data_IF_229229215817
#
_entry.id   IF_229229215817
#
_cell.length_a   1.000
_cell.length_b   1.000
_cell.length_c   1.000
_cell.angle_alpha   90.00
_cell.angle_beta   90.00
_cell.angle_gamma   90.00
#
_symmetry.space_group_name_H-M   'P 1'
#
loop_
_entity.id
_entity.type
_entity.pdbx_description
1 polymer ?
#
# COMPACT_ATOMS: atom_id res chain seq x y z
N UNK A 1 -14.24 -17.95 11.44
CA UNK A 1 -13.75 -17.32 9.79
C UNK A 1 -13.10 -15.83 10.11
N UNK A 2 -12.02 -15.91 9.72
CA UNK A 2 -11.45 -14.53 9.74
C UNK A 2 -12.30 -13.58 8.74
N UNK A 3 -12.75 -11.86 9.27
CA UNK A 3 -13.35 -10.81 8.63
C UNK A 3 -12.25 -10.23 8.05
N UNK A 4 -11.80 -10.24 6.93
CA UNK A 4 -10.85 -8.99 6.58
C UNK A 4 -11.43 -8.06 5.90
N UNK A 5 -11.19 -6.73 6.33
CA UNK A 5 -11.42 -5.52 5.67
C UNK A 5 -10.62 -5.67 4.42
N UNK A 6 -11.39 -4.74 3.18
CA UNK A 6 -10.75 -3.98 2.16
C UNK A 6 -11.00 -2.94 2.29
N UNK A 7 -9.99 -1.91 1.70
CA UNK A 7 -9.62 -0.62 1.28
C UNK A 7 -9.00 -0.61 0.49
N UNK A 8 -9.39 1.07 -0.71
CA UNK A 8 -8.38 1.31 -1.60
C UNK A 8 -8.63 3.04 -1.33
N UNK A 9 -7.57 3.39 -1.15
CA UNK A 9 -6.97 4.95 -1.52
C UNK A 9 -5.93 4.87 -2.37
N UNK A 10 -6.06 5.57 -3.99
CA UNK A 10 -4.91 5.63 -4.09
C UNK A 10 -4.45 6.69 -5.46
N UNK A 11 -3.74 7.95 -5.40
CA UNK A 11 -3.39 8.91 -5.94
C UNK A 11 -2.22 8.95 -6.05
N UNK A 12 -1.04 9.33 -7.42
CA UNK A 12 0.11 10.10 -7.35
C UNK A 12 -0.45 11.67 -7.46
N UNK A 13 1.19 11.81 -6.78
CA UNK A 13 0.55 13.54 -7.21
C UNK A 13 2.26 14.05 -7.92
N UNK A 14 2.04 15.22 -8.27
CA UNK A 14 3.12 15.97 -8.60
C UNK A 14 2.84 17.42 -7.97
N UNK A 15 3.50 17.88 -6.96
CA UNK A 15 3.31 19.31 -6.21
C UNK A 15 3.67 20.27 -7.09
N UNK A 16 4.52 20.39 -8.39
CA UNK A 16 5.28 21.17 -9.52
C UNK A 16 3.51 21.38 -10.15
N UNK A 17 2.74 20.34 -10.40
CA UNK A 17 1.66 20.49 -11.56
C UNK A 17 0.89 21.58 -10.64
N UNK A 18 0.47 22.76 -11.90
CA UNK A 18 -0.41 24.08 -11.48
C UNK A 18 -1.80 23.61 -11.25
N UNK A 19 -2.51 22.43 -11.67
CA UNK A 19 -3.94 21.97 -12.14
C UNK A 19 -3.78 20.98 -10.53
N UNK A 20 -4.61 21.47 -9.16
CA UNK A 20 -4.61 20.81 -8.22
C UNK A 20 -5.61 19.40 -8.26
N UNK A 21 -5.39 18.32 -7.85
CA UNK A 21 -6.55 17.39 -7.81
C UNK A 21 -7.79 17.33 -7.28
N UNK A 22 -8.78 17.17 -7.27
CA UNK A 22 -10.07 17.28 -7.01
C UNK A 22 -10.68 15.94 -6.38
N UNK A 23 -11.83 15.57 -5.86
CA UNK A 23 -12.49 14.52 -5.52
C UNK A 23 -12.97 13.79 -6.99
N UNK A 24 -13.44 14.82 -7.28
CA UNK A 24 -13.86 14.14 -9.17
C UNK A 24 -13.07 13.44 -9.81
N UNK A 25 -11.55 13.67 -9.69
CA UNK A 25 -11.07 12.68 -10.30
C UNK A 25 -10.51 11.36 -9.77
N UNK A 26 -11.64 11.06 -8.83
CA UNK A 26 -11.09 9.58 -8.47
C UNK A 26 -12.83 8.83 -8.84
N UNK A 27 -12.01 7.70 -9.34
CA UNK A 27 -13.48 6.54 -9.03
C UNK A 27 -13.48 6.07 -7.80
N UNK A 28 -14.70 6.62 -7.43
CA UNK A 28 -15.21 5.78 -6.18
C UNK A 28 -15.99 4.63 -5.99
N UNK A 29 -15.90 3.53 -5.31
CA UNK A 29 -16.38 2.51 -5.03
C UNK A 29 -16.36 2.12 -4.01
N UNK A 30 -18.37 1.91 -3.42
CA UNK A 30 -18.17 1.38 -1.90
C UNK A 30 -18.62 0.00 -1.64
N UNK A 31 -18.32 -0.73 -0.59
CA UNK A 31 -19.06 -1.49 -0.58
C UNK A 31 -18.90 -2.52 -1.68
N UNK A 32 -20.05 -4.01 -1.64
CA UNK A 32 -20.02 -4.93 -2.43
C UNK A 32 -19.24 -4.01 -4.05
N UNK A 33 -19.83 -2.64 -4.29
CA UNK A 33 -18.99 -2.87 -5.49
C UNK A 33 -17.52 -2.16 -5.49
N UNK A 34 -16.91 -2.38 -4.45
CA UNK A 34 -15.28 -1.97 -4.41
C UNK A 34 -15.05 -4.26 -4.87
N UNK A 35 -15.69 -5.28 -4.29
CA UNK A 35 -15.49 -6.38 -4.78
C UNK A 35 -16.05 -6.49 -6.37
N UNK A 36 -17.08 -5.95 -6.68
CA UNK A 36 -17.81 -6.69 -7.83
C UNK A 36 -16.54 -5.91 -9.34
N UNK A 37 -15.88 -4.71 -8.63
CA UNK A 37 -15.08 -3.61 -9.67
C UNK A 37 -13.43 -4.56 -9.52
N UNK A 38 -13.21 -4.92 -8.58
CA UNK A 38 -12.09 -5.23 -8.74
C UNK A 38 -11.51 -7.13 -9.04
N UNK A 39 -12.77 -7.47 -9.36
CA UNK A 39 -12.52 -9.24 -9.93
C UNK A 39 -12.40 -9.35 -11.03
N UNK A 40 -12.95 -7.82 -11.58
CA UNK A 40 -13.02 -8.02 -13.10
C UNK A 40 -11.13 -7.28 -13.68
N UNK A 41 -10.84 -6.73 -12.33
CA UNK A 41 -9.77 -6.25 -13.19
C UNK A 41 -8.08 -6.68 -12.52
N UNK A 42 -6.87 -6.63 -13.11
CA UNK A 42 -5.68 -7.03 -12.81
C UNK A 42 -4.65 -6.00 -12.01
N UNK A 43 -5.49 -5.47 -10.74
CA UNK A 43 -5.19 -4.47 -10.00
C UNK A 43 -5.11 -4.95 -8.61
N UNK A 44 -4.20 -4.42 -7.72
CA UNK A 44 -3.55 -5.00 -6.17
C UNK A 44 -5.59 -5.80 -5.44
N UNK A 45 -6.26 -5.30 -5.03
CA UNK A 45 -7.12 -5.34 -4.90
C UNK A 45 -7.48 -7.11 -5.34
N UNK A 46 -7.90 -6.76 -6.55
CA UNK A 46 -8.70 -8.19 -7.35
C UNK A 46 -7.15 -9.42 -7.43
N UNK A 47 -5.89 -8.59 -6.82
CA UNK A 47 -5.20 -10.21 -6.55
C UNK A 47 -5.41 -10.48 -5.49
N UNK A 48 -5.74 -10.04 -4.15
CA UNK A 48 -5.90 -10.02 -2.83
C UNK A 48 -7.55 -10.74 -2.97
N UNK A 49 -8.09 -10.37 -3.50
CA UNK A 49 -9.69 -11.53 -3.54
C UNK A 49 -9.43 -12.85 -3.99
N UNK A 50 -8.41 -12.69 -5.41
CA UNK A 50 -8.12 -13.52 -5.88
C UNK A 50 -7.46 -14.93 -4.66
N UNK A 51 -6.89 -14.63 -3.53
CA UNK A 51 -5.89 -15.45 -2.73
C UNK A 51 -7.24 -15.47 -1.89
N UNK A 52 -7.85 -14.45 -0.91
CA UNK A 52 -8.87 -14.75 -0.19
C UNK A 52 -9.98 -15.13 -0.89
N UNK A 53 -10.32 -15.65 -2.13
CA UNK A 53 -11.59 -16.50 -2.32
C UNK A 53 -11.07 -18.13 -2.26
N UNK A 54 -9.93 -18.28 -2.54
CA UNK A 54 -9.55 -19.40 -2.22
C UNK A 54 -9.49 -20.04 -1.16
N UNK A 55 -9.84 -19.52 0.00
CA UNK A 55 -9.89 -19.60 1.62
C UNK A 55 -11.42 -19.90 1.86
N UNK A 56 -11.72 -20.81 2.21
CA UNK A 56 -12.72 -21.41 2.17
C UNK A 56 -13.52 -20.75 3.94
N UNK A 57 -12.63 -20.13 4.82
CA UNK A 57 -12.97 -19.85 6.04
C UNK A 57 -12.24 -18.67 6.58
N UNK A 58 -12.94 -17.67 5.02
CA UNK A 58 -12.93 -16.20 5.11
C UNK A 58 -13.77 -15.60 4.84
N UNK A 59 -14.14 -14.31 5.53
CA UNK A 59 -15.55 -13.37 5.49
C UNK A 59 -14.84 -12.26 4.98
N UNK A 60 -14.99 -11.84 3.20
CA UNK A 60 -14.66 -9.94 3.22
C UNK A 60 -15.53 -9.16 3.66
N UNK A 61 -14.96 -7.87 4.11
CA UNK A 61 -15.57 -6.63 4.45
C UNK A 61 -15.12 -5.51 3.28
N UNK A 62 -15.46 -5.59 2.32
CA UNK A 62 -15.79 -4.73 1.75
C UNK A 62 -16.10 -3.07 2.13
N UNK A 63 -15.04 -2.41 1.91
CA UNK A 63 -15.53 -0.80 2.28
C UNK A 63 -15.18 0.54 1.57
N UNK A 64 -14.79 0.89 1.22
CA UNK A 64 -14.52 2.30 0.32
C UNK A 64 -12.92 2.12 -0.46
N UNK A 65 -13.51 2.61 -1.97
CA UNK A 65 -11.97 2.65 -2.86
C UNK A 65 -12.89 3.76 -3.48
N UNK A 66 -11.24 4.47 -3.67
CA UNK A 66 -10.80 5.58 -4.02
C UNK A 66 -9.86 5.75 -4.91
N UNK A 67 -9.50 5.11 -5.87
CA UNK A 67 -8.40 5.15 -7.22
C UNK A 67 -8.17 6.48 -7.87
N UNK A 68 -7.57 7.40 -8.24
CA UNK A 68 -7.05 7.93 -9.45
C UNK A 68 -6.35 7.68 -10.79
N UNK A 69 -6.49 7.62 -12.27
CA UNK A 69 -5.51 7.01 -13.36
C UNK A 69 -4.81 7.58 -13.43
N UNK A 70 -4.49 8.77 -13.17
CA UNK A 70 -3.82 10.03 -13.55
C UNK A 70 -2.34 10.52 -12.24
N UNK A 71 -1.23 10.58 -12.79
CA UNK A 71 -0.49 11.71 -11.95
C UNK A 71 -1.35 13.10 -11.60
N UNK A 72 -1.92 13.51 -10.60
CA UNK A 72 -2.28 15.21 -10.86
C UNK A 72 -1.34 16.11 -9.99
N UNK A 73 -2.12 17.21 -9.50
CA UNK A 73 -1.58 18.45 -8.96
C UNK A 73 -1.95 17.80 -7.40
N UNK A 74 -1.49 18.58 -6.24
CA UNK A 74 -1.91 18.52 -4.95
C UNK A 74 -3.33 18.44 -4.65
N UNK A 75 -3.48 17.45 -3.91
CA UNK A 75 -5.13 17.13 -3.53
C UNK A 75 -5.53 18.27 -3.05
N UNK A 76 -6.65 18.97 -3.29
CA UNK A 76 -7.35 20.31 -2.25
C UNK A 76 -7.94 19.88 -0.95
N UNK A 77 -7.55 20.82 0.09
CA UNK A 77 -7.87 20.52 1.46
C UNK A 77 -9.02 20.02 1.28
N UNK A 78 -10.62 20.66 0.60
CA UNK A 78 -12.02 20.33 0.56
C UNK A 78 -12.10 18.64 0.14
N UNK A 79 -11.52 18.41 -0.75
CA UNK A 79 -11.10 17.37 -1.61
C UNK A 79 -10.54 15.94 -0.50
N UNK A 80 -9.59 16.03 0.15
CA UNK A 80 -8.97 15.21 1.06
C UNK A 80 -10.14 14.83 2.11
N UNK A 81 -10.23 15.99 2.84
CA UNK A 81 -11.37 16.08 3.88
C UNK A 81 -12.68 15.12 3.24
N UNK A 82 -13.05 15.50 2.21
CA UNK A 82 -14.37 14.70 1.68
C UNK A 82 -13.87 13.17 1.85
N UNK A 83 -12.70 12.58 1.32
CA UNK A 83 -12.08 11.47 0.90
C UNK A 83 -11.58 10.85 2.08
N UNK A 84 -11.38 11.59 2.69
CA UNK A 84 -11.12 10.96 4.17
C UNK A 84 -12.06 10.73 5.23
N UNK A 85 -13.11 11.64 5.37
CA UNK A 85 -14.53 11.44 5.97
C UNK A 85 -15.39 10.26 5.61
N UNK A 86 -15.10 9.79 4.38
CA UNK A 86 -15.89 8.94 3.74
C UNK A 86 -15.37 7.82 3.75
N UNK A 87 -14.39 7.15 3.40
CA UNK A 87 -12.87 6.70 3.82
C UNK A 87 -13.02 5.81 5.39
N UNK A 88 -12.22 6.72 6.01
CA UNK A 88 -12.88 6.22 7.72
C UNK A 88 -14.70 6.01 8.33
N UNK A 89 -15.59 6.66 7.72
CA UNK A 89 -16.71 5.84 8.04
C UNK A 89 -16.83 4.89 7.75
N UNK A 90 -16.65 4.52 6.18
CA UNK A 90 -16.99 2.66 6.13
C UNK A 90 -16.10 2.12 6.66
N UNK A 91 -14.69 2.59 7.40
CA UNK A 91 -14.01 1.42 8.12
C UNK A 91 -14.75 1.13 9.22
N UNK A 92 -15.42 2.74 10.04
CA UNK A 92 -16.37 2.18 11.14
C UNK A 92 -17.35 1.50 11.04
N UNK A 93 -18.06 1.73 10.04
CA UNK A 93 -19.15 0.80 9.88
C UNK A 93 -18.54 -0.38 9.29
N UNK A 94 -17.72 -0.98 8.95
CA UNK A 94 -17.12 -2.34 9.02
C UNK A 94 -17.88 -3.10 10.44
N UNK A 95 -17.25 -1.99 11.54
CA UNK A 95 -17.27 -3.05 13.05
C UNK A 95 -16.13 -3.89 13.24
N UNK A 96 -15.80 -5.12 13.89
CA UNK A 96 -15.67 -5.70 14.40
C UNK A 96 -14.87 -6.70 12.91
N UNK A 97 -13.36 -6.81 12.79
CA UNK A 97 -12.71 -7.78 11.98
C UNK A 97 -11.42 -7.81 12.60
N UNK A 98 -10.81 -9.07 11.94
CA UNK A 98 -9.63 -9.93 12.13
C UNK A 98 -8.48 -9.24 11.75
N UNK A 99 -8.59 -8.34 10.08
CA UNK A 99 -7.39 -8.48 9.18
C UNK A 99 -7.88 -7.07 8.68
N UNK A 100 -6.98 -5.77 8.22
CA UNK A 100 -7.08 -5.07 7.41
C UNK A 100 -6.23 -4.90 5.85
N UNK A 101 -6.55 -5.31 5.28
CA UNK A 101 -5.97 -4.98 3.64
C UNK A 101 -6.01 -3.54 3.16
N UNK A 102 -5.17 -3.18 3.13
CA UNK A 102 -5.23 -1.42 2.13
C UNK A 102 -4.17 -1.57 1.01
N UNK A 103 -4.98 -1.28 -0.56
CA UNK A 103 -3.83 -0.81 -1.49
C UNK A 103 -4.14 0.14 -1.43
N UNK A 104 -2.69 1.13 -1.00
CA UNK A 104 -2.38 2.26 -1.52
C UNK A 104 -1.38 2.98 -2.45
N UNK A 105 -1.05 3.82 -2.72
CA UNK A 105 -0.33 4.23 -3.63
C UNK A 105 1.25 4.68 -2.92
N UNK A 106 0.90 5.39 -1.62
CA UNK A 106 2.11 5.65 -1.37
C UNK A 106 2.76 7.36 -1.24
N UNK A 107 1.95 8.08 -2.59
CA UNK A 107 2.32 9.09 -3.37
C UNK A 107 1.61 10.45 -3.24
N UNK A 108 0.12 10.30 -2.75
CA UNK A 108 -0.88 11.10 -2.48
C UNK A 108 -0.13 12.75 -1.60
N UNK A 109 -0.70 13.34 -1.73
CA UNK A 109 -0.71 14.77 -1.40
C UNK A 109 -1.57 15.59 -1.04
N UNK A 110 -2.01 15.95 0.12
CA UNK A 110 -3.10 17.08 0.23
C UNK A 110 -2.55 18.41 0.45
N UNK A 111 -3.15 19.41 0.36
CA UNK A 111 -2.73 21.07 0.91
C UNK A 111 -2.72 21.40 2.26
N UNK A 112 -3.02 20.46 2.77
CA UNK A 112 -3.42 20.04 4.59
C UNK A 112 -2.34 18.85 4.98
N UNK A 113 -1.78 18.09 3.99
CA UNK A 113 -1.36 16.77 4.70
C UNK A 113 0.24 16.35 3.47
N UNK A 114 1.05 16.37 4.27
CA UNK A 114 2.14 15.74 3.01
C UNK A 114 2.30 14.04 3.37
N UNK A 115 1.23 13.41 3.84
CA UNK A 115 1.15 12.06 4.14
C UNK A 115 -0.21 11.53 4.55
N UNK A 116 -0.74 11.42 3.27
CA UNK A 116 -2.31 11.12 3.73
C UNK A 116 -2.82 9.28 3.67
N UNK A 117 -1.53 9.22 3.12
CA UNK A 117 -2.23 7.47 3.33
C UNK A 117 -1.65 6.97 4.48
N UNK A 118 -1.04 8.04 5.30
CA UNK A 118 -0.10 7.24 6.36
C UNK A 118 -0.80 8.04 8.06
N UNK A 119 -1.93 9.34 7.21
CA UNK A 119 -2.94 9.93 7.92
C UNK A 119 -3.99 8.49 8.09
N UNK A 120 -4.24 8.28 6.94
CA UNK A 120 -5.64 7.17 6.51
C UNK A 120 -5.27 5.95 7.83
N UNK A 121 -3.73 5.44 7.50
CA UNK A 121 -3.79 4.45 8.11
C UNK A 121 -3.44 4.46 10.07
N UNK A 122 -3.38 5.89 10.06
CA UNK A 122 -3.27 6.19 11.48
C UNK A 122 -4.91 6.41 12.45
N UNK A 123 -5.50 6.35 11.31
CA UNK A 123 -6.93 7.06 11.91
C UNK A 123 -7.69 5.40 12.11
N UNK A 124 -7.28 4.58 10.86
CA UNK A 124 -8.16 3.52 10.67
C UNK A 124 -7.37 2.42 12.15
N UNK A 125 -6.23 2.68 12.86
CA UNK A 125 -5.21 2.49 13.36
C UNK A 125 -6.15 2.14 14.53
N UNK A 126 -6.91 3.44 15.20
CA UNK A 126 -7.35 4.00 15.85
C UNK A 126 -9.37 3.53 16.35
N UNK A 127 -9.73 3.55 14.94
CA UNK A 127 -10.45 2.77 14.66
C UNK A 127 -10.81 1.28 14.93
N UNK A 128 -10.03 0.64 14.52
CA UNK A 128 -10.17 -1.05 14.52
C UNK A 128 -9.34 -1.60 15.64
N UNK A 129 -7.95 -0.72 16.18
CA UNK A 129 -7.69 -1.38 17.28
C UNK A 129 -5.86 -1.88 16.70
N UNK A 130 -5.15 -1.84 17.97
CA UNK A 130 -3.74 -1.90 17.53
C UNK A 130 -3.30 -3.12 17.50
N UNK A 131 -4.30 -4.41 17.70
CA UNK A 131 -4.20 -5.58 17.67
C UNK A 131 -4.22 -6.19 16.20
N UNK A 132 -5.29 -5.11 15.50
CA UNK A 132 -5.90 -5.61 14.06
C UNK A 132 -4.36 -5.98 13.06
N UNK A 133 -4.17 -7.20 12.29
CA UNK A 133 -2.89 -6.82 11.59
C UNK A 133 -3.43 -5.97 10.28
N UNK A 134 -2.53 -4.75 9.96
CA UNK A 134 -2.72 -4.14 8.67
C UNK A 134 -1.61 -4.73 7.77
N UNK A 135 -2.02 -4.81 6.46
CA UNK A 135 -1.43 -5.71 5.10
C UNK A 135 -1.49 -4.16 4.41
N UNK A 136 -0.35 -3.55 4.22
CA UNK A 136 -0.34 -2.71 2.99
C UNK A 136 -0.13 -3.13 1.45
N UNK A 137 -0.40 -2.61 0.19
CA UNK A 137 -0.07 -2.97 -0.52
C UNK A 137 0.81 -1.33 -1.12
N UNK A 138 2.01 -1.25 -2.08
CA UNK A 138 2.59 0.01 -2.88
C UNK A 138 2.68 0.41 -4.01
N UNK A 139 3.08 1.45 -4.25
CA UNK A 139 3.51 1.53 -5.81
C UNK A 139 4.97 1.69 -5.32
N UNK A 140 5.90 1.33 -6.16
CA UNK A 140 7.73 1.80 -6.14
C UNK A 140 7.78 3.79 -6.08
N UNK A 141 7.10 3.74 -6.43
CA UNK A 141 6.61 5.52 -6.53
C UNK A 141 6.08 6.35 -5.17
N UNK A 142 6.04 4.85 -4.39
CA UNK A 142 5.31 5.62 -3.04
C UNK A 142 6.93 6.35 -2.09
N UNK A 143 6.46 7.59 -1.70
CA UNK A 143 6.94 7.77 -0.51
C UNK A 143 6.56 7.06 0.81
N UNK A 144 7.77 6.13 1.11
CA UNK A 144 7.42 5.24 2.17
C UNK A 144 7.79 5.97 3.11
N UNK A 145 6.67 6.63 3.91
CA UNK A 145 6.88 7.53 5.57
C UNK A 145 7.29 6.64 6.94
N UNK A 146 8.42 7.04 7.96
CA UNK A 146 8.20 6.67 9.18
C UNK A 146 6.16 6.07 9.73
N UNK A 147 5.38 7.20 9.38
CA UNK A 147 4.13 6.69 10.03
C UNK A 147 3.37 5.56 9.08
N UNK A 148 3.61 5.34 8.02
CA UNK A 148 2.88 4.08 7.33
C UNK A 148 3.48 2.95 7.52
N UNK A 149 4.97 2.61 7.81
CA UNK A 149 5.72 1.48 8.88
C UNK A 149 5.29 1.23 10.19
N UNK A 150 4.81 2.63 11.08
CA UNK A 150 4.80 2.46 12.15
C UNK A 150 2.76 1.95 12.24
N UNK A 151 2.33 1.67 11.44
CA UNK A 151 0.48 1.73 11.28
C UNK A 151 0.51 0.70 10.63
N UNK A 152 1.81 0.07 9.71
CA UNK A 152 1.50 -1.20 8.94
C UNK A 152 1.83 -2.37 9.56
N UNK A 153 1.89 -3.84 10.00
CA UNK A 153 2.16 -4.59 10.36
C UNK A 153 3.04 -5.32 9.27
N UNK A 154 3.05 -5.27 7.96
CA UNK A 154 3.46 -5.78 6.44
C UNK A 154 3.07 -4.58 6.02
N UNK A 155 4.47 -4.59 4.88
CA UNK A 155 4.22 -3.63 3.62
C UNK A 155 4.44 -4.63 2.31
N UNK A 156 3.88 -4.72 1.53
CA UNK A 156 4.28 -5.41 0.09
C UNK A 156 4.47 -4.49 -1.53
N UNK A 157 5.98 -4.23 -1.69
CA UNK A 157 5.78 -3.02 -3.18
C UNK A 157 5.57 -3.89 -4.47
N UNK A 158 5.42 -3.30 -5.40
CA UNK A 158 5.36 -3.73 -6.88
C UNK A 158 6.81 -4.27 -6.98
N UNK A 159 7.34 -4.90 -8.04
CA UNK A 159 8.32 -5.49 -8.29
C UNK A 159 9.06 -4.89 -9.91
N UNK A 160 8.05 -4.59 -10.88
CA UNK A 160 8.24 -4.36 -11.86
C UNK A 160 7.90 -2.47 -12.30
N UNK A 161 9.02 -2.19 -12.68
CA UNK A 161 8.93 -0.81 -13.62
C UNK A 161 9.00 -1.13 -15.04
N UNK A 162 8.48 -0.80 -15.99
CA UNK A 162 6.83 -0.16 -16.03
C UNK A 162 6.10 -1.65 -15.66
N UNK A 163 5.02 -0.88 -14.15
CA UNK A 163 4.25 -1.95 -13.58
C UNK A 163 3.30 -2.80 -14.37
N UNK A 164 3.62 -3.98 -14.17
CA UNK A 164 2.78 -4.80 -14.78
C UNK A 164 2.11 -5.86 -13.70
N UNK A 165 2.88 -5.57 -12.42
CA UNK A 165 2.71 -6.74 -11.46
C UNK A 165 1.88 -6.53 -10.11
N UNK A 166 0.09 -5.76 -10.79
CA UNK A 166 -0.42 -4.95 -9.71
C UNK A 166 -1.31 -6.26 -9.00
N UNK A 167 -1.37 -6.96 -9.73
CA UNK A 167 -2.35 -8.28 -9.18
C UNK A 167 -1.07 -9.00 -8.50
N UNK A 168 -0.38 -9.67 -8.69
CA UNK A 168 0.87 -10.45 -8.51
C UNK A 168 1.37 -9.57 -7.04
N UNK A 169 1.15 -8.54 -6.71
CA UNK A 169 1.52 -7.64 -5.85
C UNK A 169 0.48 -7.58 -4.51
N UNK A 170 -1.28 -7.50 -4.86
CA UNK A 170 -1.78 -8.44 -3.94
C UNK A 170 -2.14 -9.71 -3.77
N UNK A 171 -1.89 -10.55 -4.50
CA UNK A 171 -1.66 -11.69 -4.52
C UNK A 171 -0.82 -11.99 -3.32
N UNK A 172 0.99 -11.23 -3.51
CA UNK A 172 1.70 -11.61 -2.15
C UNK A 172 1.12 -11.19 -0.80
N UNK A 173 0.66 -9.70 -0.77
CA UNK A 173 -0.22 -9.56 0.00
C UNK A 173 -0.54 -9.85 1.27
N UNK A 174 -1.93 -10.66 0.41
CA UNK A 174 -3.09 -11.20 0.60
C UNK A 174 -2.69 -12.49 1.29
N UNK A 175 -1.68 -13.17 0.51
CA UNK A 175 -1.05 -14.28 1.04
C UNK A 175 0.28 -14.13 2.53
N UNK A 176 0.59 -13.40 2.21
CA UNK A 176 1.14 -12.75 3.78
C UNK A 176 0.38 -12.36 4.89
N UNK A 177 -0.77 -11.53 4.73
CA UNK A 177 -1.88 -11.44 5.82
C UNK A 177 -2.89 -12.72 6.07
N UNK A 178 -2.33 -13.98 5.21
CA UNK A 178 -3.30 -14.86 5.63
C UNK A 178 -2.41 -15.68 6.97
N UNK A 179 -1.27 -15.59 6.34
CA UNK A 179 -0.09 -16.01 7.18
C UNK A 179 -0.11 -15.30 8.54
N UNK A 180 -0.39 -14.18 8.71
CA UNK A 180 -0.14 -13.30 9.81
C UNK A 180 -1.52 -13.99 10.87
N UNK A 181 -3.02 -13.64 9.90
CA UNK A 181 -4.18 -14.01 10.81
C UNK A 181 -4.41 -15.27 11.21
N UNK A 182 -3.30 -16.44 11.08
CA UNK A 182 -3.16 -17.83 11.30
C UNK A 182 -2.11 -18.04 12.49
N UNK A 183 -1.57 -16.62 12.45
CA UNK A 183 -0.27 -16.89 13.57
C UNK A 183 0.90 -17.45 13.53
N UNK A 184 1.17 -17.84 11.89
CA UNK A 184 1.94 -18.50 11.38
C UNK A 184 3.33 -17.79 11.21
N UNK A 185 3.49 -16.23 10.73
CA UNK A 185 4.13 -15.77 10.96
C UNK A 185 3.81 -14.23 11.80
N UNK A 186 4.91 -13.39 12.24
CA UNK A 186 5.09 -11.96 12.83
C UNK A 186 6.41 -11.35 12.13
N UNK A 187 5.74 -10.24 11.48
CA UNK A 187 6.49 -9.82 10.90
C UNK A 187 7.14 -8.57 10.95
N UNK A 188 8.07 -8.64 10.84
CA UNK A 188 9.03 -7.15 11.38
C UNK A 188 9.61 -6.57 10.18
N UNK A 189 9.26 -5.11 10.12
CA UNK A 189 9.91 -4.31 8.85
C UNK A 189 11.02 -3.51 9.12
N UNK A 190 12.03 -3.45 8.88
CA UNK A 190 13.40 -2.83 8.50
C UNK A 190 13.54 -1.67 7.66
N UNK A 191 13.86 -0.75 7.42
CA UNK A 191 14.22 -0.03 6.52
C UNK A 191 15.36 1.08 6.28
N UNK A 192 15.93 1.19 5.51
CA UNK A 192 17.44 2.19 5.08
C UNK A 192 16.74 3.01 3.96
N UNK A 193 16.81 4.24 5.05
CA UNK A 193 16.64 5.64 3.76
C UNK A 193 17.96 6.02 3.14
N UNK A 194 17.58 6.30 1.71
CA UNK A 194 18.57 6.45 0.93
C UNK A 194 18.65 7.45 0.52
N UNK A 195 19.28 8.66 0.50
CA UNK A 195 19.25 10.10 0.45
C UNK A 195 19.12 10.72 -1.15
N UNK A 196 18.49 10.04 -2.40
CA UNK A 196 18.64 9.68 -3.55
C UNK A 196 17.47 9.66 -4.40
N UNK A 197 16.98 10.65 -5.14
CA UNK A 197 16.17 10.82 -6.10
C UNK A 197 16.50 9.96 -7.56
N UNK A 198 15.77 8.99 -7.94
CA UNK A 198 16.39 8.45 -8.93
C UNK A 198 15.42 8.00 -10.11
N UNK A 199 15.72 8.46 -11.21
CA UNK A 199 14.48 8.61 -12.31
C UNK A 199 15.47 7.96 -13.79
N UNK A 200 14.49 7.80 -15.20
CA UNK A 200 15.15 7.20 -16.36
C UNK A 200 15.41 5.85 -16.18
N UNK A 201 15.94 5.72 -17.47
CA UNK A 201 16.12 4.15 -17.59
C UNK A 201 16.42 3.07 -17.05
N UNK A 202 17.49 3.54 -15.95
CA UNK A 202 18.46 2.66 -14.96
C UNK A 202 17.11 2.32 -13.94
N UNK A 203 15.96 3.17 -13.82
CA UNK A 203 14.76 2.74 -13.07
C UNK A 203 13.94 1.19 -13.93
N UNK A 204 14.41 0.86 -15.21
CA UNK A 204 13.14 -0.24 -15.73
C UNK A 204 14.09 -1.37 -15.33
N UNK A 205 12.97 -2.21 -14.56
CA UNK A 205 13.86 -3.31 -14.04
C UNK A 205 14.22 -4.53 -14.56
N UNK A 206 13.85 -4.64 -15.89
CA UNK A 206 14.08 -5.75 -16.70
C UNK A 206 15.20 -5.16 -17.69
N UNK A 207 16.03 -4.09 -17.55
CA UNK A 207 17.18 -3.63 -18.21
C UNK A 207 18.03 -2.49 -18.01
N UNK A 208 17.27 -1.95 -16.93
CA UNK A 208 18.41 -0.78 -15.53
C UNK A 208 18.82 -1.17 -14.56
N UNK A 209 19.99 -0.70 -14.07
CA UNK A 209 20.63 -1.00 -12.83
C UNK A 209 19.91 -1.24 -11.66
N UNK A 210 18.88 -0.35 -11.47
CA UNK A 210 17.78 -0.86 -10.48
C UNK A 210 17.02 -2.47 -10.08
N UNK A 211 16.94 -3.28 -11.63
CA UNK A 211 16.87 -4.54 -11.51
C UNK A 211 18.11 -5.28 -10.40
N UNK A 212 18.58 -5.19 -10.14
CA UNK A 212 19.38 -5.98 -9.28
C UNK A 212 19.43 -6.18 -7.95
N UNK A 213 19.19 -4.51 -7.77
CA UNK A 213 18.25 -4.55 -5.83
C UNK A 213 17.02 -5.43 -6.38
N UNK A 214 15.91 -5.49 -7.36
CA UNK A 214 14.71 -5.68 -6.63
C UNK A 214 14.76 -7.32 -7.02
N UNK A 215 15.64 -7.81 -7.73
CA UNK A 215 15.98 -9.65 -7.68
C UNK A 215 17.10 -9.91 -6.22
N UNK A 216 17.70 -8.96 -6.12
CA UNK A 216 18.69 -9.07 -4.18
C UNK A 216 16.78 -9.12 -3.38
N UNK A 217 15.75 -7.95 -3.33
CA UNK A 217 14.79 -8.31 -2.86
C UNK A 217 14.24 -9.62 -2.84
N UNK A 218 13.65 -9.76 -4.11
CA UNK A 218 13.29 -11.38 -4.12
C UNK A 218 13.57 -12.33 -3.80
N UNK A 219 15.11 -12.70 -3.68
CA UNK A 219 15.93 -13.69 -3.03
C UNK A 219 15.46 -13.39 -1.53
N UNK A 220 15.60 -12.65 -0.92
CA UNK A 220 15.48 -11.91 0.36
C UNK A 220 14.32 -12.85 0.42
N UNK A 221 13.05 -12.27 -0.37
CA UNK A 221 11.53 -12.63 0.18
C UNK A 221 11.59 -14.21 -0.16
N UNK A 222 12.03 -14.71 -0.66
CA UNK A 222 12.25 -16.65 -0.91
C UNK A 222 13.08 -17.64 0.42
N UNK A 223 14.07 -16.55 1.36
CA UNK A 223 14.58 -16.84 1.78
C UNK A 223 13.68 -17.30 3.51
N UNK A 224 14.56 -18.25 4.27
CA UNK A 224 13.82 -18.54 5.14
C UNK A 224 12.24 -17.91 6.35
N UNK A 225 13.87 -17.03 6.71
CA UNK A 225 12.60 -15.58 7.12
C UNK A 225 12.19 -14.67 6.51
N UNK A 226 12.02 -14.63 4.72
CA UNK A 226 11.95 -13.10 4.30
C UNK A 226 10.02 -13.46 4.10
N UNK A 227 9.57 -12.34 3.95
CA UNK A 227 8.21 -12.35 4.29
C UNK A 227 8.10 -10.96 2.48
N UNK A 228 8.32 -10.44 2.62
CA UNK A 228 8.64 -8.94 1.70
C UNK A 228 9.85 -8.36 1.66
N UNK A 229 10.14 -7.60 0.61
CA UNK A 229 11.16 -6.95 0.44
C UNK A 229 11.10 -6.18 -0.70
N UNK A 230 11.49 -4.67 -0.73
CA UNK A 230 11.73 -3.77 -1.94
C UNK A 230 12.32 -2.84 -1.81
N UNK A 231 12.32 -1.99 -2.97
CA UNK A 231 13.33 -0.59 -2.79
C UNK A 231 11.99 -0.26 -3.36
N UNK A 232 11.85 0.96 -3.36
CA UNK A 232 10.98 1.93 -3.36
C UNK A 232 11.17 3.39 -3.73
N UNK A 233 11.93 4.09 -4.69
CA UNK A 233 12.43 5.19 -5.18
C UNK A 233 11.61 7.00 -4.78
N UNK A 234 10.19 6.25 -4.74
CA UNK A 234 9.31 7.63 -4.45
C UNK A 234 9.05 8.46 -6.39
N UNK A 235 8.10 9.34 -5.54
CA UNK A 235 7.98 10.35 -7.05
C UNK A 235 8.72 11.65 -7.02
N UNK A 236 9.69 11.36 -7.64
CA UNK A 236 10.69 12.90 -7.00
C UNK A 236 10.10 14.23 -7.60
N UNK A 237 9.12 13.67 -8.19
CA UNK A 237 7.82 15.18 -7.99
C UNK A 237 6.81 15.81 -7.08
N UNK A 238 7.37 15.04 -5.85
CA UNK A 238 6.22 14.87 -4.87
C UNK A 238 6.93 15.96 -3.51
N UNK A 239 6.84 17.82 -3.79
CA UNK A 239 7.76 18.42 -2.92
C UNK A 239 7.56 18.06 -1.00
N UNK A 240 7.64 16.81 -0.34
CA UNK A 240 7.66 16.96 0.91
C UNK A 240 8.84 16.15 2.15
N UNK A 241 8.84 16.47 3.50
CA UNK A 241 10.23 16.14 4.08
C UNK A 241 10.41 14.70 3.91
N UNK A 242 9.76 14.35 3.56
CA UNK A 242 10.12 12.23 3.37
C UNK A 242 10.71 11.58 2.21
N UNK A 243 10.91 12.56 0.68
CA UNK A 243 11.00 11.89 -0.16
C UNK A 243 12.55 11.76 -0.21
N UNK A 244 12.70 10.42 -0.75
CA UNK A 244 13.67 9.63 -0.88
C UNK A 244 13.42 8.40 -1.60
N UNK A 245 14.68 7.71 -2.00
CA UNK A 245 14.64 6.20 -2.02
C UNK A 245 14.81 5.54 -1.00
N UNK A 246 14.11 4.01 -0.81
CA UNK A 246 14.12 3.60 0.14
C UNK A 246 13.98 2.17 0.04
N UNK A 247 15.24 1.40 1.04
CA UNK A 247 15.07 -0.13 0.60
C UNK A 247 14.76 -0.61 1.90
N UNK A 248 13.82 -1.69 1.81
CA UNK A 248 13.37 -2.29 3.15
C UNK A 248 13.29 -3.47 2.68
N UNK A 249 13.09 -4.46 4.24
CA UNK A 249 12.82 -5.69 4.09
C UNK A 249 11.85 -6.29 5.25
N UNK A 250 10.80 -7.02 5.40
CA UNK A 250 9.30 -7.88 6.25
C UNK A 250 10.23 -8.87 6.14
N UNK A 251 10.61 -9.61 7.33
CA UNK A 251 10.87 -11.00 8.21
C UNK A 251 9.96 -11.54 9.47
N UNK A 252 10.34 -12.77 9.53
CA UNK A 252 9.26 -13.35 10.49
C UNK A 252 10.04 -13.08 11.34
N UNK A 253 9.96 -12.54 12.46
CA UNK A 253 10.71 -12.23 13.37
C UNK A 253 11.89 -11.29 13.53
N UNK A 254 12.91 -12.17 14.63
CA UNK A 254 13.71 -10.91 14.85
C UNK A 254 13.59 -9.92 14.68
N UNK A 255 13.73 -8.36 15.10
CA UNK A 255 14.64 -6.92 14.78
C UNK A 255 15.64 -7.08 14.51
N UNK A 256 16.54 -7.76 14.85
CA UNK A 256 17.95 -8.20 15.08
C UNK A 256 18.42 -8.64 13.22
N UNK A 257 17.57 -10.08 13.02
CA UNK A 257 17.68 -10.04 11.58
C UNK A 257 17.26 -9.16 10.32
N UNK A 258 16.48 -8.54 10.85
CA UNK A 258 15.97 -7.75 9.76
C UNK A 258 16.63 -6.22 9.29
N UNK A 259 17.60 -5.80 10.66
CA UNK A 259 18.73 -4.68 10.42
C UNK A 259 19.82 -4.83 10.06
#
# INVERSE_FOLDING_TARGET
MPRILIAECKQEVSTFNPVPSRYEDFRVVTGEQLIAFHRDVREEVGGALHVFDGEADVELVPTYGASSITSGGVLTAESYARLREAFLSAIELAGTVDAAYFALHGAMQAETDDDPEGDLLAEARRILGEQIPFVVSLDIHGILTDKMLEMADAVVVFHTYPHIDFFETGERAAKLMMRIVRDVVRPVTARVKIPALVRGDEMITASGAIGECIRMAQEIEVGISGLSAGVMWGNPFTDVPELRSNSFVVVNGDEAAAR
#
